data_IF_871970129562
#
_entry.id   IF_871970129562
#
_cell.length_a   1.000
_cell.length_b   1.000
_cell.length_c   1.000
_cell.angle_alpha   90.00
_cell.angle_beta   90.00
_cell.angle_gamma   90.00
#
_symmetry.space_group_name_H-M   'P 1'
#
loop_
_entity.id
_entity.type
_entity.pdbx_description
1 polymer ?
#
# COMPACT_ATOMS: atom_id res chain seq x y z
N UNK A 1 -9.74 -13.18 7.82
CA UNK A 1 -9.87 -12.31 7.79
C UNK A 1 -10.87 -11.17 7.46
N UNK A 2 -10.93 -11.55 6.27
CA UNK A 2 -12.18 -10.69 5.24
C UNK A 2 -13.49 -11.90 5.26
N UNK A 3 -14.61 -11.09 5.66
CA UNK A 3 -15.73 -11.53 6.08
C UNK A 3 -16.48 -11.99 4.95
N UNK A 4 -17.56 -12.33 5.29
CA UNK A 4 -18.34 -13.71 4.25
C UNK A 4 -19.23 -12.17 3.19
N UNK A 5 -19.79 -11.13 3.63
CA UNK A 5 -20.67 -10.65 2.74
C UNK A 5 -18.91 -9.90 1.51
N UNK A 6 -18.11 -9.38 1.96
CA UNK A 6 -16.93 -9.20 0.90
C UNK A 6 -15.92 -10.09 0.49
N UNK A 7 -16.07 -11.53 0.64
CA UNK A 7 -16.42 -12.52 0.02
C UNK A 7 -16.60 -12.98 -0.89
N UNK A 8 -18.07 -12.72 -1.01
CA UNK A 8 -19.41 -12.93 -1.54
C UNK A 8 -19.41 -11.61 -2.61
N UNK A 9 -18.61 -10.28 -1.89
CA UNK A 9 -18.38 -9.01 -3.30
C UNK A 9 -17.51 -9.36 -4.43
N UNK A 10 -16.21 -9.82 -3.70
CA UNK A 10 -14.81 -10.00 -4.04
C UNK A 10 -15.49 -11.47 -5.78
N UNK A 11 -16.01 -12.20 -5.05
CA UNK A 11 -16.30 -13.42 -5.58
C UNK A 11 -17.87 -12.85 -6.78
N UNK A 12 -18.40 -12.05 -7.10
CA UNK A 12 -19.44 -11.60 -8.01
C UNK A 12 -18.84 -10.59 -8.85
N UNK A 13 -18.51 -9.68 -8.03
CA UNK A 13 -17.61 -8.72 -8.87
C UNK A 13 -16.27 -8.02 -9.29
N UNK A 14 -15.45 -9.37 -8.49
CA UNK A 14 -13.87 -8.79 -8.46
C UNK A 14 -13.45 -7.86 -7.77
N UNK A 15 -12.34 -7.66 -7.96
CA UNK A 15 -11.16 -6.46 -7.49
C UNK A 15 -11.39 -5.40 -9.33
N UNK A 16 -12.08 -4.58 -9.16
CA UNK A 16 -11.63 -3.42 -10.63
C UNK A 16 -10.63 -2.60 -10.38
N UNK A 17 -9.24 -3.55 -10.24
CA UNK A 17 -8.25 -2.68 -10.24
C UNK A 17 -7.77 -2.83 -11.71
N UNK A 18 -7.24 -1.43 -12.56
CA UNK A 18 -6.62 -1.52 -13.50
C UNK A 18 -5.05 -1.17 -13.12
N UNK A 19 -4.51 -2.58 -12.65
CA UNK A 19 -3.72 -2.08 -12.35
C UNK A 19 -2.09 -3.14 -13.23
N UNK A 20 -1.24 -2.54 -13.91
CA UNK A 20 -0.06 -2.86 -15.17
C UNK A 20 0.48 -3.96 -14.24
N UNK A 21 0.55 -4.39 -12.91
CA UNK A 21 1.52 -5.34 -12.28
C UNK A 21 0.90 -6.38 -12.00
N UNK A 22 -0.37 -6.31 -11.95
CA UNK A 22 -0.69 -7.70 -11.35
C UNK A 22 -1.76 -8.30 -11.56
N UNK A 23 -2.66 -7.14 -12.13
CA UNK A 23 -3.64 -8.27 -12.79
C UNK A 23 -5.07 -7.83 -13.66
N UNK A 24 -3.98 -6.82 -14.72
CA UNK A 24 -5.06 -6.70 -16.16
C UNK A 24 -4.12 -6.93 -17.19
N UNK A 25 -4.40 -6.46 -18.36
CA UNK A 25 -3.74 -6.25 -19.34
C UNK A 25 -3.07 -5.01 -19.34
N UNK A 26 -1.87 -5.16 -18.90
CA UNK A 26 -0.91 -3.77 -19.19
C UNK A 26 -1.14 -2.95 -19.89
N UNK A 27 -0.58 -1.56 -20.28
CA UNK A 27 -0.42 -1.21 -21.64
C UNK A 27 0.30 -1.38 -22.51
N UNK A 28 1.56 -1.53 -21.65
CA UNK A 28 2.57 -2.31 -22.24
C UNK A 28 3.12 -3.29 -21.90
N UNK A 29 3.92 -4.40 -22.63
CA UNK A 29 4.39 -6.01 -22.33
C UNK A 29 5.09 -5.73 -21.31
N UNK A 30 5.17 -6.37 -20.45
CA UNK A 30 6.43 -6.92 -18.83
C UNK A 30 6.81 -7.88 -19.07
N UNK A 31 8.18 -7.72 -18.25
CA UNK A 31 9.40 -8.88 -18.39
C UNK A 31 8.72 -10.22 -17.77
N UNK A 32 8.12 -9.95 -16.91
CA UNK A 32 7.54 -11.15 -15.72
C UNK A 32 6.04 -11.03 -14.96
N UNK A 33 5.13 -11.38 -14.76
CA UNK A 33 3.47 -11.30 -13.54
C UNK A 33 4.92 -10.60 -12.34
N UNK A 34 3.50 -9.72 -11.97
CA UNK A 34 4.29 -9.07 -11.03
C UNK A 34 5.07 -8.39 -10.54
N UNK A 35 5.90 -8.05 -11.73
CA UNK A 35 6.80 -7.17 -11.90
C UNK A 35 8.38 -7.75 -10.76
N UNK A 36 8.23 -8.91 -9.91
CA UNK A 36 9.11 -9.07 -9.40
C UNK A 36 10.18 -9.77 -9.97
N UNK A 37 11.64 -9.82 -9.34
CA UNK A 37 12.52 -10.52 -9.65
C UNK A 37 12.50 -12.22 -9.58
N UNK A 38 13.12 -12.61 -10.86
CA UNK A 38 12.86 -13.95 -10.97
C UNK A 38 12.93 -14.79 -9.41
N UNK A 39 14.37 -14.50 -9.01
CA UNK A 39 14.63 -15.05 -7.51
C UNK A 39 13.70 -15.07 -6.16
N UNK A 40 12.58 -14.02 -5.96
CA UNK A 40 11.97 -13.78 -5.47
C UNK A 40 10.97 -14.79 -5.53
N UNK A 41 10.80 -15.67 -6.67
CA UNK A 41 9.48 -16.63 -6.50
C UNK A 41 10.02 -18.36 -6.00
N UNK A 42 9.46 -18.36 -4.81
CA UNK A 42 9.47 -19.70 -4.11
C UNK A 42 9.40 -21.00 -5.03
N UNK A 43 9.19 -21.76 -4.90
CA UNK A 43 9.07 -22.88 -5.19
C UNK A 43 7.64 -23.77 -4.95
N UNK A 44 6.87 -23.36 -6.41
CA UNK A 44 5.65 -23.74 -6.35
C UNK A 44 4.48 -22.59 -5.89
N UNK A 45 5.27 -21.29 -5.65
CA UNK A 45 4.08 -20.32 -5.06
C UNK A 45 4.46 -18.46 -6.06
N UNK A 46 3.98 -17.74 -5.03
CA UNK A 46 4.24 -16.48 -5.93
C UNK A 46 5.03 -15.33 -5.17
N UNK A 47 5.66 -14.92 -5.35
CA UNK A 47 6.59 -13.83 -4.39
C UNK A 47 5.73 -13.53 -3.40
N UNK A 48 6.13 -13.14 -1.85
CA UNK A 48 5.89 -13.10 -0.74
C UNK A 48 4.31 -14.16 -0.40
N UNK A 49 4.75 -15.34 -0.68
CA UNK A 49 3.89 -16.24 -0.37
C UNK A 49 4.20 -17.05 0.84
N UNK A 50 5.80 -17.17 0.93
CA UNK A 50 6.53 -17.97 1.71
C UNK A 50 7.58 -17.62 2.51
N UNK A 51 7.20 -17.55 4.18
CA UNK A 51 7.96 -16.53 5.04
C UNK A 51 9.64 -17.43 4.88
N UNK A 52 9.78 -18.53 5.07
CA UNK A 52 10.80 -19.55 5.38
C UNK A 52 11.77 -19.35 3.65
N UNK A 53 11.30 -19.20 2.60
CA UNK A 53 11.38 -18.66 1.46
C UNK A 53 12.25 -17.14 1.62
N UNK A 54 11.72 -16.64 2.04
CA UNK A 54 12.03 -14.57 2.35
C UNK A 54 12.86 -14.60 3.30
N UNK A 55 13.48 -15.62 4.36
CA UNK A 55 13.89 -15.51 5.29
C UNK A 55 15.56 -15.87 4.82
N UNK A 56 15.63 -17.04 4.20
CA UNK A 56 16.38 -17.81 3.34
C UNK A 56 16.98 -16.65 1.68
N UNK A 57 16.12 -16.37 1.21
CA UNK A 57 16.36 -15.85 0.46
C UNK A 57 17.06 -14.25 0.00
N UNK A 58 16.43 -13.40 1.24
CA UNK A 58 16.49 -12.43 1.33
C UNK A 58 17.34 -12.00 2.83
N UNK A 59 16.47 -12.10 4.27
CA UNK A 59 17.10 -11.45 5.32
C UNK A 59 18.57 -12.27 5.69
N UNK A 60 18.45 -13.35 5.60
CA UNK A 60 19.70 -14.29 6.30
C UNK A 60 20.99 -14.32 5.15
N UNK A 61 20.67 -14.06 3.91
CA UNK A 61 21.77 -14.12 2.62
C UNK A 61 22.26 -12.81 2.50
N UNK A 62 21.37 -11.71 3.07
CA UNK A 62 21.51 -10.04 3.08
C UNK A 62 22.41 -9.04 4.63
N UNK A 63 21.86 -10.43 5.71
CA UNK A 63 22.13 -10.02 6.78
C UNK A 63 20.98 -8.70 7.31
N UNK A 64 19.70 -8.59 6.91
CA UNK A 64 19.01 -7.68 6.83
C UNK A 64 18.37 -7.52 8.02
N UNK A 65 18.73 -6.83 9.16
CA UNK A 65 18.37 -6.69 10.43
C UNK A 65 17.05 -5.95 11.05
N UNK A 66 16.68 -5.50 10.23
CA UNK A 66 14.88 -4.85 9.91
C UNK A 66 14.76 -4.69 8.32
N UNK A 67 13.48 -5.12 8.24
CA UNK A 67 12.61 -5.27 7.04
C UNK A 67 11.36 -4.25 7.09
N UNK A 68 10.18 -3.22 6.44
CA UNK A 68 9.32 -3.56 6.29
C UNK A 68 9.10 -3.36 5.30
N UNK A 69 7.02 -4.08 5.68
CA UNK A 69 6.44 -4.81 4.70
C UNK A 69 5.65 -3.86 4.19
N UNK A 70 5.64 -3.82 3.09
CA UNK A 70 4.29 -2.84 2.47
C UNK A 70 3.85 -3.47 1.24
N UNK A 71 2.34 -3.70 1.33
CA UNK A 71 1.09 -4.42 1.26
C UNK A 71 0.90 -3.87 0.06
N UNK A 72 1.03 -3.84 -1.08
CA UNK A 72 0.49 -3.05 -2.13
C UNK A 72 -0.27 -3.21 -2.94
N UNK A 73 -0.84 -4.91 -3.06
CA UNK A 73 -1.80 -5.80 -3.77
C UNK A 73 -1.91 -6.79 -3.20
N UNK A 74 -3.37 -7.96 -3.22
CA UNK A 74 -4.43 -7.12 -2.87
C UNK A 74 -4.61 -6.24 -1.79
N UNK A 75 -4.80 -4.74 -1.18
CA UNK A 75 -5.17 -4.41 -0.23
C UNK A 75 -5.88 -3.37 0.03
N UNK A 76 -6.79 -3.04 -1.02
CA UNK A 76 -7.81 -2.29 -0.65
C UNK A 76 -7.74 -0.78 -1.17
N UNK A 77 -6.52 -0.17 -0.80
CA UNK A 77 -6.06 0.93 -1.01
C UNK A 77 -6.44 1.71 -2.39
N UNK A 78 -6.64 3.09 -1.79
CA UNK A 78 -7.68 3.48 -3.00
C UNK A 78 -8.89 2.86 -3.89
N UNK A 79 -9.64 2.09 -2.94
CA UNK A 79 -10.69 1.50 -4.32
C UNK A 79 -11.83 2.76 -3.67
N UNK A 80 -12.29 2.73 -5.28
CA UNK A 80 -13.84 3.52 -4.54
C UNK A 80 -15.16 2.92 -4.21
N UNK A 81 -15.22 1.75 -3.73
CA UNK A 81 -15.89 1.40 -2.73
C UNK A 81 -15.92 1.58 -1.38
N UNK A 82 -15.42 2.36 -0.75
CA UNK A 82 -15.07 2.73 1.03
C UNK A 82 -15.31 1.82 1.68
N UNK A 83 -16.44 1.24 1.65
CA UNK A 83 -16.95 -0.19 2.18
C UNK A 83 -15.59 -1.53 2.18
N UNK A 84 -15.71 -1.43 0.88
CA UNK A 84 -14.89 -2.45 0.40
C UNK A 84 -13.24 -2.26 1.18
N UNK A 85 -12.97 -0.91 0.69
CA UNK A 85 -11.40 -0.28 0.63
C UNK A 85 -11.02 -0.78 2.32
N UNK A 86 -11.57 -0.54 3.10
CA UNK A 86 -11.77 -0.64 4.79
C UNK A 86 -11.88 -1.75 4.45
N UNK A 87 -12.78 -2.54 4.66
CA UNK A 87 -12.79 -4.08 5.21
C UNK A 87 -11.19 -4.95 4.48
N UNK A 88 -10.63 -4.71 3.39
CA UNK A 88 -9.72 -5.28 2.56
C UNK A 88 -8.09 -4.60 3.09
N UNK A 89 -8.34 -3.29 3.63
CA UNK A 89 -7.45 -3.04 4.63
C UNK A 89 -7.05 -3.48 6.01
N UNK A 90 -8.25 -3.52 6.66
CA UNK A 90 -8.04 -4.36 7.67
C UNK A 90 -7.95 -5.86 7.78
N UNK A 91 -7.97 -6.12 6.87
CA UNK A 91 -8.36 -7.46 6.63
C UNK A 91 -6.31 -7.81 6.37
N UNK A 92 -5.65 -7.07 5.31
CA UNK A 92 -4.49 -6.81 5.03
C UNK A 92 -3.53 -6.83 6.56
N UNK A 93 -3.71 -5.69 7.52
CA UNK A 93 -3.61 -5.50 8.45
C UNK A 93 -3.19 -6.71 9.54
N UNK A 94 -4.47 -7.45 9.56
CA UNK A 94 -4.53 -8.78 10.27
C UNK A 94 -3.25 -9.74 9.86
N UNK A 95 -3.99 -9.86 8.16
CA UNK A 95 -3.06 -10.58 8.05
C UNK A 95 -1.32 -10.58 7.95
N UNK A 96 -0.92 -9.55 7.62
CA UNK A 96 0.69 -9.20 8.44
C UNK A 96 1.12 -9.64 9.25
N UNK A 97 0.22 -9.16 10.43
CA UNK A 97 0.37 -9.37 11.69
C UNK A 97 0.46 -10.89 11.90
N UNK A 98 -0.45 -12.16 11.40
CA UNK A 98 -0.29 -13.50 11.76
C UNK A 98 0.44 -13.91 10.98
N UNK A 99 0.50 -13.77 9.49
CA UNK A 99 1.51 -14.70 8.64
C UNK A 99 2.48 -14.12 8.36
N UNK A 100 3.27 -13.31 9.13
CA UNK A 100 4.31 -12.71 9.07
C UNK A 100 5.24 -11.93 9.96
N UNK A 101 4.63 -10.85 11.04
CA UNK A 101 5.19 -10.08 12.08
C UNK A 101 5.08 -10.49 12.98
N UNK A 102 4.24 -11.46 13.48
CA UNK A 102 4.61 -12.15 14.94
C UNK A 102 5.73 -13.56 14.90
N UNK A 103 5.99 -13.65 13.71
CA UNK A 103 6.88 -14.81 13.49
C UNK A 103 8.48 -14.77 12.95
N UNK A 104 8.40 -13.44 12.58
CA UNK A 104 10.04 -12.77 12.21
C UNK A 104 9.97 -11.64 13.11
N UNK A 105 10.79 -11.43 14.29
CA UNK A 105 11.16 -10.22 14.80
C UNK A 105 11.92 -9.20 14.02
N UNK A 106 12.27 -9.46 12.54
CA UNK A 106 13.14 -9.00 11.71
C UNK A 106 12.03 -7.61 10.81
N UNK A 107 10.63 -8.45 10.88
CA UNK A 107 9.82 -7.50 10.60
C UNK A 107 9.38 -6.71 10.82
N UNK A 108 8.84 -5.71 10.85
CA UNK A 108 8.14 -4.83 10.63
C UNK A 108 6.66 -4.58 9.20
N UNK A 109 5.33 -3.86 10.42
CA UNK A 109 4.41 -3.78 9.02
C UNK A 109 4.22 -2.23 8.57
N UNK A 110 3.82 -1.86 7.47
CA UNK A 110 2.86 -0.66 7.36
C UNK A 110 1.53 -1.20 7.40
N UNK A 111 0.93 -0.21 8.71
CA UNK A 111 -0.76 -0.03 8.32
C UNK A 111 -1.06 1.07 6.83
N UNK A 112 -1.66 -0.30 6.51
CA UNK A 112 -2.66 -0.36 5.14
C UNK A 112 -3.89 0.49 5.64
N UNK A 113 -4.23 1.93 4.83
CA UNK A 113 -5.92 2.50 5.50
C UNK A 113 -5.89 2.36 3.74
N UNK A 114 -7.45 2.74 3.86
CA UNK A 114 -8.17 2.93 3.01
C UNK A 114 -8.48 4.88 3.01
N UNK A 115 -7.12 5.42 2.08
CA UNK A 115 -6.82 6.91 2.63
C UNK A 115 -8.01 7.31 1.92
N UNK A 116 -8.64 6.71 1.03
CA UNK A 116 -10.01 7.65 0.57
C UNK A 116 -11.48 8.26 1.41
N UNK A 117 -10.87 7.17 2.24
CA UNK A 117 -12.01 7.12 3.55
C UNK A 117 -11.10 7.80 4.90
N UNK A 118 -10.79 9.15 4.59
CA UNK A 118 -10.14 9.51 5.99
C UNK A 118 -10.74 9.27 7.40
N UNK A 119 -12.00 8.60 7.56
CA UNK A 119 -12.26 8.28 8.79
C UNK A 119 -12.45 6.98 9.38
N UNK A 120 -12.57 6.24 8.19
CA UNK A 120 -12.00 4.87 8.52
C UNK A 120 -10.50 4.51 8.56
N UNK A 121 -9.87 5.25 7.82
CA UNK A 121 -8.38 5.26 8.45
C UNK A 121 -7.39 5.85 9.51
N UNK A 122 -7.90 7.02 9.90
CA UNK A 122 -7.83 7.29 10.75
C UNK A 122 -8.41 6.28 12.68
N UNK A 123 -9.28 5.34 12.08
CA UNK A 123 -9.85 4.47 13.22
C UNK A 123 -9.14 3.27 12.83
N UNK A 124 -8.26 3.26 11.75
CA UNK A 124 -7.53 1.83 11.85
C UNK A 124 -6.18 1.88 11.88
N UNK A 125 -5.60 3.17 12.00
CA UNK A 125 -4.38 3.77 12.68
C UNK A 125 -4.21 3.60 13.81
N UNK A 126 -5.37 4.06 14.56
CA UNK A 126 -5.93 4.06 16.23
C UNK A 126 -5.76 3.00 16.78
N UNK A 127 -6.43 1.96 15.89
CA UNK A 127 -6.61 0.32 16.31
C UNK A 127 -4.98 0.01 16.38
N UNK A 128 -4.00 0.34 15.60
CA UNK A 128 -2.91 -0.06 15.27
C UNK A 128 -1.88 0.82 16.71
N UNK A 129 -1.98 1.60 17.16
CA UNK A 129 -1.49 2.56 17.70
C UNK A 129 -0.78 1.62 18.85
N UNK A 130 0.27 1.88 18.90
CA UNK A 130 1.15 1.12 20.43
C UNK A 130 1.35 -0.41 19.85
N UNK A 131 0.95 -1.12 18.95
CA UNK A 131 1.66 -2.62 18.15
C UNK A 131 2.89 -2.37 17.59
N UNK A 132 4.32 -2.92 18.78
CA UNK A 132 5.60 -2.68 18.15
C UNK A 132 5.84 -3.40 16.13
N UNK A 133 4.66 -4.45 15.91
CA UNK A 133 4.46 -4.88 15.00
C UNK A 133 4.55 -3.67 13.98
N UNK A 134 4.31 -2.37 14.28
CA UNK A 134 4.11 -1.81 13.44
C UNK A 134 4.57 -0.34 12.60
N UNK A 135 5.31 -0.29 11.90
CA UNK A 135 6.72 0.94 11.84
C UNK A 135 6.07 2.27 11.05
N UNK A 136 5.12 2.53 10.20
CA UNK A 136 4.42 3.34 9.48
C UNK A 136 3.19 3.08 9.00
N UNK A 137 2.41 4.20 8.50
CA UNK A 137 1.51 4.18 7.71
C UNK A 137 1.37 4.29 6.17
N UNK A 138 1.42 3.52 5.20
CA UNK A 138 0.78 3.71 4.24
C UNK A 138 0.18 4.14 3.15
N UNK A 139 0.69 5.00 2.45
CA UNK A 139 -0.31 5.81 1.42
C UNK A 139 0.08 5.97 0.14
N UNK A 140 -0.64 5.45 -1.30
CA UNK A 140 -0.31 5.99 -2.52
C UNK A 140 0.15 6.83 -2.69
N UNK A 141 1.26 7.18 -3.67
CA UNK A 141 1.13 8.71 -4.17
C UNK A 141 -0.10 9.44 -5.04
N UNK A 142 -0.57 8.22 -5.78
CA UNK A 142 -2.15 8.77 -6.61
C UNK A 142 -3.19 8.32 -5.86
N UNK A 143 -3.64 9.53 -5.05
CA UNK A 143 -4.86 10.10 -4.54
C UNK A 143 -5.91 10.66 -4.97
N UNK A 144 -7.35 10.97 -4.58
CA UNK A 144 -8.30 11.38 -5.70
C UNK A 144 -7.62 12.84 -5.71
N UNK A 145 -7.38 13.55 -4.74
CA UNK A 145 -6.90 15.01 -4.41
C UNK A 145 -5.43 14.83 -3.95
N UNK A 146 -5.15 15.90 -4.12
CA UNK A 146 -3.51 16.73 -3.82
C UNK A 146 -3.17 16.11 -1.92
N UNK A 147 -2.27 15.03 -1.70
CA UNK A 147 -1.90 14.27 -0.26
C UNK A 147 -2.09 15.78 0.79
N UNK A 148 -1.78 17.07 0.18
CA UNK A 148 -2.03 17.87 1.56
C UNK A 148 -3.68 18.29 1.83
N UNK A 149 -4.71 18.23 0.71
CA UNK A 149 -6.12 18.78 1.01
C UNK A 149 -6.51 17.67 1.98
N UNK A 150 -7.09 19.28 2.80
CA UNK A 150 -7.45 18.94 4.57
C UNK A 150 -8.38 17.79 4.48
N UNK A 151 -9.02 16.84 3.61
CA UNK A 151 -9.73 15.67 3.96
C UNK A 151 -8.97 14.75 3.84
N UNK A 152 -7.84 14.80 4.01
CA UNK A 152 -6.52 13.55 4.53
C UNK A 152 -6.29 14.26 5.60
N UNK A 153 -6.46 15.25 6.46
CA UNK A 153 -5.67 15.15 7.64
C UNK A 153 -5.99 15.03 8.89
N UNK A 154 -7.22 14.02 8.92
CA UNK A 154 -7.83 13.41 9.93
C UNK A 154 -6.22 11.79 9.62
N UNK A 155 -6.10 11.59 8.67
CA UNK A 155 -5.12 10.49 8.87
C UNK A 155 -3.66 11.05 9.08
N UNK A 156 -3.20 12.31 9.09
CA UNK A 156 -1.69 12.61 9.48
C UNK A 156 -2.24 13.07 11.07
N UNK A 157 -3.50 13.18 11.53
CA UNK A 157 -3.59 13.58 12.87
C UNK A 157 -3.78 12.50 13.65
N UNK A 158 -3.85 10.89 13.15
CA UNK A 158 -3.80 9.67 13.92
C UNK A 158 -2.73 9.50 13.67
N UNK A 159 -1.83 9.83 12.56
CA UNK A 159 -0.70 9.36 12.47
C UNK A 159 0.46 9.43 13.83
N UNK A 160 0.17 11.12 13.67
CA UNK A 160 0.94 11.63 14.92
C UNK A 160 0.46 11.41 16.34
N UNK A 161 -0.83 10.89 16.61
CA UNK A 161 -1.19 10.59 17.69
C UNK A 161 -0.67 9.19 18.35
N UNK A 162 -0.74 8.11 16.72
CA UNK A 162 -0.39 6.71 17.00
C UNK A 162 1.71 6.98 17.35
N UNK A 163 2.24 8.07 17.16
CA UNK A 163 3.21 7.97 17.01
C UNK A 163 4.36 7.20 15.76
N UNK A 164 3.58 7.41 14.72
CA UNK A 164 4.03 6.67 12.82
C UNK A 164 3.83 7.79 12.44
N UNK A 165 5.28 7.75 10.91
CA UNK A 165 5.55 8.44 9.85
C UNK A 165 4.57 7.62 9.05
N UNK A 166 4.37 8.31 7.85
CA UNK A 166 2.95 8.84 6.68
C UNK A 166 4.36 8.15 5.52
N UNK A 167 4.09 6.81 4.92
CA UNK A 167 5.02 6.47 4.01
C UNK A 167 4.32 6.94 2.56
N UNK A 168 4.72 7.36 1.52
CA UNK A 168 4.44 7.26 0.31
C UNK A 168 5.00 6.54 -0.47
N UNK A 169 4.34 5.41 -1.14
CA UNK A 169 4.83 4.55 -1.91
C UNK A 169 4.24 5.13 -3.41
N UNK A 170 5.19 5.09 -4.93
CA UNK A 170 4.45 4.98 -5.92
C UNK A 170 3.71 4.08 -6.43
N UNK A 171 2.78 4.70 -7.15
CA UNK A 171 1.54 3.44 -7.70
C UNK A 171 0.20 4.13 -7.00
N UNK A 172 -0.77 3.99 -7.21
CA UNK A 172 -2.34 4.16 -7.40
C UNK A 172 -3.19 3.23 -7.74
N UNK A 173 -4.03 3.16 -7.34
CA UNK A 173 -5.01 1.71 -7.32
C UNK A 173 -6.17 2.17 -8.00
N UNK A 174 -7.05 1.36 -8.24
CA UNK A 174 -8.54 1.79 -8.74
C UNK A 174 -8.77 2.55 -9.61
N UNK A 175 -8.19 2.43 -10.79
CA UNK A 175 -9.00 3.18 -11.61
C UNK A 175 -8.56 5.11 -11.84
N UNK A 176 -7.47 5.36 -11.50
CA UNK A 176 -6.57 6.38 -11.53
C UNK A 176 -5.56 6.37 -12.76
N UNK A 177 -4.78 7.33 -13.20
CA UNK A 177 -4.31 6.74 -14.92
C UNK A 177 -2.54 6.66 -14.09
N UNK A 178 -2.34 5.86 -14.01
CA UNK A 178 -0.70 5.46 -13.96
C UNK A 178 0.27 6.49 -14.43
N UNK A 179 -0.13 7.44 -14.57
CA UNK A 179 0.33 8.64 -14.59
C UNK A 179 -0.19 9.77 -14.46
N UNK A 180 0.65 10.71 -13.92
CA UNK A 180 0.05 12.52 -14.24
C UNK A 180 -0.79 12.70 -15.46
N UNK A 181 0.03 12.14 -16.48
CA UNK A 181 -1.10 12.63 -18.10
C UNK A 181 -1.95 11.44 -18.44
N UNK A 182 -2.26 10.72 -17.81
CA UNK A 182 -3.27 9.54 -17.78
C UNK A 182 -2.33 8.43 -17.99
N UNK A 183 -3.09 7.21 -18.82
CA UNK A 183 -2.60 6.04 -19.10
C UNK A 183 -1.45 6.14 -20.07
N UNK A 184 -0.26 5.66 -19.46
CA UNK A 184 0.62 5.32 -20.28
C UNK A 184 1.28 4.61 -21.86
N UNK A 185 1.82 4.92 -22.97
CA UNK A 185 1.82 3.52 -23.87
C UNK A 185 2.52 2.81 -23.67
N UNK A 186 4.03 3.38 -23.03
CA UNK A 186 5.22 3.15 -22.96
C UNK A 186 5.59 2.94 -21.37
N UNK A 187 6.22 1.40 -21.17
CA UNK A 187 6.64 1.70 -19.82
C UNK A 187 7.82 3.03 -19.07
N UNK A 188 8.45 3.73 -19.89
CA UNK A 188 9.46 4.42 -19.33
C UNK A 188 8.58 5.84 -19.33
N UNK A 189 7.18 6.26 -19.30
CA UNK A 189 6.67 7.10 -19.04
C UNK A 189 5.81 6.43 -17.43
N UNK A 190 5.38 5.37 -17.79
CA UNK A 190 5.13 5.25 -16.16
C UNK A 190 6.24 5.34 -14.99
N UNK A 191 7.40 4.44 -15.27
CA UNK A 191 8.58 4.97 -14.52
C UNK A 191 8.77 6.08 -14.47
N UNK A 192 9.03 7.13 -15.42
CA UNK A 192 8.94 8.50 -14.79
C UNK A 192 8.56 9.01 -13.80
N UNK A 193 7.11 8.64 -13.85
CA UNK A 193 5.98 9.23 -13.25
C UNK A 193 5.72 9.01 -11.82
N UNK A 194 6.52 7.82 -11.20
CA UNK A 194 6.53 7.46 -10.29
C UNK A 194 7.28 8.23 -9.93
N UNK A 195 8.37 9.43 -9.43
CA UNK A 195 9.19 10.15 -8.80
C UNK A 195 8.30 11.32 -8.78
N UNK A 196 7.66 11.84 -9.94
CA UNK A 196 6.69 12.68 -10.37
C UNK A 196 5.50 13.14 -9.59
N UNK A 197 5.06 11.60 -9.29
CA UNK A 197 3.52 12.02 -8.41
C UNK A 197 4.19 12.38 -6.80
N UNK A 198 5.27 11.09 -6.28
CA UNK A 198 5.57 11.45 -5.08
C UNK A 198 6.45 13.24 -4.91
N UNK A 199 6.85 13.72 -6.00
CA UNK A 199 7.18 14.86 -5.46
C UNK A 199 6.02 15.97 -5.63
N UNK A 200 5.04 15.56 -6.40
CA UNK A 200 3.77 16.78 -6.13
C UNK A 200 2.99 16.36 -5.13
N UNK A 201 2.85 14.86 -4.76
CA UNK A 201 2.48 14.90 -2.91
C UNK A 201 3.26 16.12 -1.82
N UNK A 202 5.00 15.42 -2.03
CA UNK A 202 5.69 16.59 -0.90
C UNK A 202 4.96 18.11 -1.39
N UNK A 203 5.35 18.52 -2.21
CA UNK A 203 4.96 20.20 -2.87
C UNK A 203 3.33 20.67 -2.26
N UNK A 204 2.46 19.25 -2.52
CA UNK A 204 1.05 19.55 -1.61
C UNK A 204 0.91 19.79 -0.21
N UNK A 205 1.28 19.13 0.71
CA UNK A 205 2.34 19.11 1.70
C UNK A 205 2.14 20.06 2.83
N UNK A 206 3.60 20.65 1.94
CA UNK A 206 4.11 21.84 2.27
C UNK A 206 3.37 23.16 2.04
N UNK A 207 2.73 23.29 0.78
CA UNK A 207 1.51 24.40 0.56
C UNK A 207 0.71 24.24 1.05
N UNK A 208 0.37 23.03 1.66
CA UNK A 208 -1.53 23.37 2.26
C UNK A 208 -1.20 23.41 4.08
N UNK A 209 0.65 23.70 4.20
CA UNK A 209 0.68 24.09 5.60
C UNK A 209 0.48 22.20 6.74
N UNK A 210 0.43 21.55 6.29
CA UNK A 210 0.50 20.16 6.91
C UNK A 210 1.66 20.01 7.99
N UNK A 211 2.86 20.39 7.29
CA UNK A 211 4.15 19.93 8.20
C UNK A 211 4.07 21.24 9.29
N UNK A 212 3.39 22.41 8.94
CA UNK A 212 3.24 23.53 10.25
C UNK A 212 2.42 23.11 11.31
N UNK A 213 0.64 22.51 10.56
CA UNK A 213 0.05 22.46 11.83
C UNK A 213 0.47 21.08 12.43
N UNK A 214 1.03 20.39 12.21
CA UNK A 214 1.64 18.65 12.55
C UNK A 214 2.86 18.56 11.99
N UNK A 215 4.14 19.68 13.08
CA UNK A 215 5.57 19.35 13.31
C UNK A 215 6.03 17.75 13.28
#
# INVERSE_FOLDING_TARGET
FLSARWWEHLTTWGMRQRHGYTGGQPPFPKAQPMASRRDAWPPGGTPCSDLDFMRFQLLDNYGTDVGILNPLQPSGQGDRNNGFSAAMAHATNEWQLEAWLRKEPRLRGSVVVPYEDSAASAAEIRARAGDPNFAQVLMMSRTAEPAGNPRYWPIYEAAVEAGLPVAFHAFGYSGWAMTNGGWPSFYIEEVSEHATSCQNQVISLVVEGVFERLP
#
